data_IF_684937165725
#
_entry.id   IF_684937165725
#
_cell.length_a   1.000
_cell.length_b   1.000
_cell.length_c   1.000
_cell.angle_alpha   90.00
_cell.angle_beta   90.00
_cell.angle_gamma   90.00
#
_symmetry.space_group_name_H-M   'P 1'
#
loop_
_entity.id
_entity.type
_entity.pdbx_description
1 polymer ?
#
# COMPACT_ATOMS: atom_id res chain seq x y z
N UNK A 1 34.19 14.11 -18.74
CA UNK A 1 33.36 14.18 -17.96
C UNK A 1 32.02 13.20 -18.58
N UNK A 2 31.92 13.16 -19.90
CA UNK A 2 30.96 12.17 -20.15
C UNK A 2 30.88 10.58 -19.68
N UNK A 3 32.20 10.64 -19.71
CA UNK A 3 32.87 9.03 -18.77
C UNK A 3 32.13 8.95 -17.62
N UNK A 4 32.97 10.36 -16.59
CA UNK A 4 32.43 10.03 -15.35
C UNK A 4 30.59 10.13 -15.30
N UNK A 5 29.85 10.85 -15.87
CA UNK A 5 28.68 10.66 -15.69
C UNK A 5 27.55 9.13 -16.14
N UNK A 6 28.22 8.51 -16.93
CA UNK A 6 27.85 6.87 -17.77
C UNK A 6 27.81 5.97 -16.43
N UNK A 7 29.32 6.33 -15.79
CA UNK A 7 29.74 5.22 -14.68
C UNK A 7 29.12 5.41 -13.47
N UNK A 8 28.14 6.76 -12.84
CA UNK A 8 27.52 7.00 -12.02
C UNK A 8 26.33 6.58 -12.04
N UNK A 9 25.62 6.72 -13.49
CA UNK A 9 24.52 5.68 -13.85
C UNK A 9 24.40 4.12 -13.53
N UNK A 10 25.39 3.92 -13.96
CA UNK A 10 26.04 2.40 -13.94
C UNK A 10 25.12 1.88 -13.14
N UNK A 11 26.40 2.44 -11.78
CA UNK A 11 25.79 2.42 -10.16
C UNK A 11 24.64 2.43 -9.87
N UNK A 12 23.52 3.54 -10.30
CA UNK A 12 22.49 3.80 -9.52
C UNK A 12 21.64 2.08 -10.27
N UNK A 13 21.87 1.84 -11.14
CA UNK A 13 20.91 1.25 -11.56
C UNK A 13 21.06 -0.54 -11.34
N UNK A 14 22.52 -0.22 -10.92
CA UNK A 14 22.87 -1.67 -10.00
C UNK A 14 22.26 -1.88 -8.27
N UNK A 15 22.64 -0.31 -7.96
CA UNK A 15 21.51 -0.39 -6.71
C UNK A 15 19.94 -0.98 -6.80
N UNK A 16 19.18 -0.30 -7.47
CA UNK A 16 17.87 -0.25 -7.80
C UNK A 16 17.89 -1.81 -7.72
N UNK A 17 18.55 -2.59 -8.71
CA UNK A 17 18.52 -4.39 -8.95
C UNK A 17 17.96 -4.57 -8.03
N UNK A 18 19.00 -4.57 -7.02
CA UNK A 18 19.41 -5.05 -5.38
C UNK A 18 18.39 -5.38 -4.60
N UNK A 19 17.31 -3.44 -4.49
CA UNK A 19 16.16 -3.05 -3.63
C UNK A 19 15.08 -4.14 -4.54
N UNK A 20 15.34 -4.66 -5.50
CA UNK A 20 13.78 -5.14 -6.05
C UNK A 20 13.57 -6.80 -5.94
N UNK A 21 14.69 -7.35 -5.01
CA UNK A 21 14.44 -8.46 -4.91
C UNK A 21 13.81 -9.15 -3.81
N UNK A 22 13.40 -8.36 -2.82
CA UNK A 22 13.31 -8.71 -1.40
C UNK A 22 11.65 -8.50 -1.12
N UNK A 23 10.78 -8.79 -1.71
CA UNK A 23 9.17 -8.84 -1.40
C UNK A 23 8.25 -9.70 -2.26
N UNK A 24 8.25 -10.87 -1.42
CA UNK A 24 6.90 -11.75 -2.49
C UNK A 24 5.79 -11.28 -2.67
N UNK A 25 5.42 -11.17 -3.80
CA UNK A 25 4.05 -10.97 -3.86
C UNK A 25 3.42 -11.84 -5.23
N UNK A 26 2.19 -11.51 -5.19
CA UNK A 26 1.51 -12.18 -6.09
C UNK A 26 0.33 -11.36 -7.09
N UNK A 27 0.34 -11.53 -8.11
CA UNK A 27 -0.41 -10.23 -9.07
C UNK A 27 -1.01 -11.56 -10.14
N UNK A 28 -2.70 -10.83 -10.32
CA UNK A 28 -3.14 -11.38 -10.93
C UNK A 28 -4.19 -10.19 -11.71
N UNK A 29 -4.15 -10.76 -13.13
CA UNK A 29 -5.29 -9.71 -13.61
C UNK A 29 -6.67 -10.17 -13.73
N UNK A 30 -7.98 -9.05 -13.51
CA UNK A 30 -9.14 -9.52 -13.33
C UNK A 30 -9.40 -9.14 -15.36
N UNK A 31 -10.04 -9.93 -15.67
CA UNK A 31 -10.31 -9.18 -17.29
C UNK A 31 -11.98 -8.64 -17.47
N UNK A 32 -12.13 -8.79 -16.08
CA UNK A 32 -13.07 -8.10 -16.29
C UNK A 32 -13.45 -6.76 -15.79
N UNK A 33 -12.56 -6.38 -14.82
CA UNK A 33 -12.34 -5.14 -14.51
C UNK A 33 -11.61 -4.38 -14.99
N UNK A 34 -10.11 -5.16 -16.19
CA UNK A 34 -8.92 -4.59 -16.28
C UNK A 34 -8.18 -3.91 -15.12
N UNK A 35 -8.22 -4.39 -13.60
CA UNK A 35 -7.68 -4.28 -12.84
C UNK A 35 -6.43 -5.32 -12.63
N UNK A 36 -5.66 -4.68 -11.84
CA UNK A 36 -4.28 -5.64 -11.27
C UNK A 36 -4.47 -6.12 -9.88
N UNK A 37 -4.99 -7.58 -9.54
CA UNK A 37 -5.18 -7.54 -8.23
C UNK A 37 -3.87 -7.73 -7.60
N UNK A 38 -3.44 -7.56 -6.30
CA UNK A 38 -1.58 -7.94 -5.95
C UNK A 38 -1.95 -7.90 -4.29
N UNK A 39 -1.09 -9.34 -4.11
CA UNK A 39 -1.06 -9.50 -2.45
C UNK A 39 0.27 -9.37 -2.34
N UNK A 40 0.98 -8.80 -1.09
CA UNK A 40 2.07 -8.67 -0.39
C UNK A 40 2.32 -9.35 0.26
N UNK A 41 3.65 -10.38 0.37
CA UNK A 41 3.76 -11.00 1.97
C UNK A 41 4.94 -9.94 2.79
N UNK A 42 4.83 -10.74 4.10
CA UNK A 42 5.92 -10.42 4.77
C UNK A 42 7.21 -11.17 5.00
N UNK A 43 8.71 -10.95 5.78
CA UNK A 43 9.22 -12.28 4.97
C UNK A 43 8.83 -13.38 5.73
N UNK A 44 7.92 -13.45 6.98
CA UNK A 44 7.07 -14.75 7.60
C UNK A 44 5.93 -15.62 6.37
N UNK A 45 6.05 -14.85 5.62
CA UNK A 45 4.67 -15.74 4.54
C UNK A 45 3.34 -14.89 5.13
N UNK A 46 3.46 -14.07 5.63
CA UNK A 46 2.35 -13.45 6.52
C UNK A 46 1.93 -12.42 5.41
N UNK A 47 0.64 -11.75 4.89
CA UNK A 47 -0.18 -11.24 3.96
C UNK A 47 0.33 -9.65 4.69
N UNK A 48 1.08 -8.84 4.36
CA UNK A 48 1.21 -7.73 4.88
C UNK A 48 0.76 -6.11 3.49
N UNK A 49 0.12 -6.67 2.70
CA UNK A 49 -0.92 -5.89 1.81
C UNK A 49 -1.58 -6.25 1.02
N UNK A 50 -2.98 -6.10 0.73
CA UNK A 50 -3.54 -6.05 -0.25
C UNK A 50 -4.14 -5.28 -1.39
N UNK A 51 -4.20 -5.34 -2.62
CA UNK A 51 -5.46 -4.37 -3.23
C UNK A 51 -5.18 -4.16 -5.15
N UNK A 52 -5.19 -3.15 -5.33
CA UNK A 52 -5.21 -3.49 -6.72
C UNK A 52 -4.65 -2.37 -7.77
N UNK A 53 -4.26 -2.63 -8.89
CA UNK A 53 -3.84 -1.11 -9.47
C UNK A 53 -4.12 -0.98 -11.14
N UNK A 54 -4.47 0.24 -11.23
CA UNK A 54 -5.36 -0.14 -12.26
C UNK A 54 -3.68 -0.53 -13.84
N UNK A 55 -4.37 -0.71 -14.93
CA UNK A 55 -3.67 -1.58 -16.03
C UNK A 55 -2.30 -0.41 -16.17
N UNK A 56 -2.13 0.85 -15.98
CA UNK A 56 -1.03 1.52 -16.05
C UNK A 56 -0.21 1.55 -14.91
N UNK A 57 -0.84 1.21 -13.63
CA UNK A 57 -0.03 0.52 -12.37
C UNK A 57 -0.18 1.68 -11.80
N UNK A 58 -1.05 2.73 -11.77
CA UNK A 58 -1.88 3.43 -10.31
C UNK A 58 -2.66 2.43 -9.42
N UNK A 59 -2.61 2.99 -7.87
CA UNK A 59 -3.21 2.29 -7.08
C UNK A 59 -4.87 2.76 -7.19
N UNK A 60 -5.26 1.83 -6.99
CA UNK A 60 -7.09 2.18 -7.54
C UNK A 60 -7.85 0.79 -6.56
N UNK A 61 -9.22 1.60 -5.70
CA UNK A 61 -9.67 0.76 -4.92
C UNK A 61 -9.51 0.81 -3.47
N UNK A 62 -9.73 0.04 -3.03
CA UNK A 62 -9.55 -0.48 -1.42
C UNK A 62 -7.97 -1.25 -1.25
N UNK A 63 -7.19 -0.76 -0.70
CA UNK A 63 -6.22 -1.40 -0.09
C UNK A 63 -6.06 -1.65 1.59
N UNK A 64 -5.47 -2.50 2.02
CA UNK A 64 -5.54 -3.07 3.45
C UNK A 64 -4.27 -3.42 3.57
N UNK A 65 -3.19 -2.99 4.56
CA UNK A 65 -2.52 -3.51 5.44
C UNK A 65 -2.50 -3.59 6.66
N UNK A 66 -1.61 -5.36 6.54
CA UNK A 66 -1.38 -5.71 7.94
C UNK A 66 -0.06 -5.80 8.69
N UNK A 67 0.04 -5.74 9.37
CA UNK A 67 1.26 -6.04 10.37
C UNK A 67 1.76 -7.45 10.19
N UNK A 68 2.79 -7.87 10.89
CA UNK A 68 3.48 -9.44 11.16
C UNK A 68 2.47 -10.04 11.49
N UNK A 69 1.67 -10.20 12.64
CA UNK A 69 1.20 -10.86 13.15
C UNK A 69 -0.15 -11.36 12.31
N UNK A 70 -0.46 -10.71 11.38
CA UNK A 70 -2.11 -10.55 10.44
C UNK A 70 -2.92 -9.60 10.63
N UNK A 71 -2.83 -8.91 11.67
CA UNK A 71 -3.59 -7.92 12.20
C UNK A 71 -4.16 -6.61 11.06
N UNK A 72 -5.26 -5.92 10.91
CA UNK A 72 -5.35 -5.36 9.68
C UNK A 72 -4.59 -4.19 10.22
N UNK A 73 -3.75 -3.02 10.30
CA UNK A 73 -3.40 -1.76 10.49
C UNK A 73 -3.88 -0.42 9.42
N UNK A 74 -3.70 -0.67 8.32
CA UNK A 74 -4.46 0.64 7.72
C UNK A 74 -5.56 0.13 6.75
N UNK A 75 -6.40 0.89 6.71
CA UNK A 75 -7.42 0.81 5.22
C UNK A 75 -6.82 1.71 4.48
N UNK A 76 -7.11 1.70 3.54
CA UNK A 76 -7.26 3.15 2.21
C UNK A 76 -7.55 2.82 1.02
N UNK A 77 -8.55 4.13 0.69
CA UNK A 77 -9.08 4.04 -0.56
C UNK A 77 -8.59 4.74 -1.61
N UNK A 78 -7.87 4.49 -2.48
CA UNK A 78 -7.72 5.02 -3.69
C UNK A 78 -8.74 5.13 -5.36
N UNK A 79 -8.55 6.56 -5.96
CA UNK A 79 -9.10 6.42 -7.28
C UNK A 79 -7.81 7.15 -8.23
N UNK A 80 -7.44 6.12 -9.08
CA UNK A 80 -6.24 6.20 -9.63
C UNK A 80 -5.16 7.10 -9.47
N UNK A 81 -4.58 6.57 -8.57
CA UNK A 81 -3.42 7.00 -7.26
C UNK A 81 -4.21 8.20 -6.70
N UNK A 82 -4.89 8.69 -6.37
CA UNK A 82 -5.72 9.62 -5.88
C UNK A 82 -6.38 9.23 -4.38
N UNK A 83 -5.62 9.66 -3.20
CA UNK A 83 -6.30 9.43 -1.78
C UNK A 83 -7.69 9.84 -2.06
N UNK A 84 -8.78 8.59 -1.65
CA UNK A 84 -10.16 9.24 -1.80
C UNK A 84 -11.01 8.46 -0.50
N UNK A 85 -11.93 9.39 0.10
CA UNK A 85 -12.67 8.51 0.71
C UNK A 85 -12.34 8.11 2.34
N UNK A 86 -12.62 7.37 2.63
CA UNK A 86 -12.31 7.12 4.22
C UNK A 86 -11.08 5.76 4.50
N UNK A 87 -10.06 6.74 5.13
CA UNK A 87 -9.08 5.75 5.85
C UNK A 87 -9.14 5.73 7.03
N UNK A 88 -9.00 4.11 7.21
CA UNK A 88 -8.73 4.09 8.98
C UNK A 88 -7.05 3.75 9.21
N UNK A 89 -6.76 3.60 10.50
CA UNK A 89 -5.10 3.42 10.53
C UNK A 89 -5.55 3.13 12.42
N UNK A 90 -5.34 2.00 12.42
CA UNK A 90 -5.13 1.13 13.97
C UNK A 90 -3.94 1.06 14.33
N UNK A 91 -4.00 1.66 15.79
CA UNK A 91 -2.73 1.01 16.87
C UNK A 91 -3.24 0.06 17.70
N UNK A 92 -2.75 0.59 18.57
CA UNK A 92 -3.24 -0.68 19.85
C UNK A 92 -4.33 -0.34 21.00
N UNK A 93 -4.07 1.21 20.69
CA UNK A 93 -5.50 1.65 21.46
C UNK A 93 -5.96 3.16 21.13
N UNK A 94 -5.67 3.51 19.54
CA UNK A 94 -6.64 4.21 18.99
C UNK A 94 -7.08 3.81 17.35
N UNK A 95 -7.55 4.49 16.86
CA UNK A 95 -8.13 4.20 15.14
C UNK A 95 -7.96 5.70 14.94
N UNK A 96 -7.82 6.33 14.07
CA UNK A 96 -7.50 7.41 13.19
C UNK A 96 -8.40 7.51 12.04
N UNK A 97 -9.22 7.88 12.00
CA UNK A 97 -9.84 8.17 10.70
C UNK A 97 -9.91 9.23 9.82
N UNK A 98 -9.20 9.18 8.40
CA UNK A 98 -8.81 10.02 7.88
C UNK A 98 -10.17 10.33 6.18
N UNK A 99 -10.65 11.44 6.39
CA UNK A 99 -11.37 11.51 5.03
C UNK A 99 -10.89 12.41 3.80
N UNK A 100 -10.35 11.64 2.69
CA UNK A 100 -9.28 12.36 1.67
C UNK A 100 -10.74 12.99 0.54
N UNK A 101 -10.37 14.27 0.27
CA UNK A 101 -11.12 14.37 -1.48
C UNK A 101 -9.61 14.49 -2.00
N UNK A 102 -9.49 14.40 -3.27
CA UNK A 102 -8.70 14.38 -3.85
C UNK A 102 -6.82 14.63 -3.54
N UNK A 103 -6.23 13.64 -2.22
CA UNK A 103 -5.55 13.86 -1.70
C UNK A 103 -5.35 14.87 -0.71
N UNK A 104 -6.35 15.53 -1.01
CA UNK A 104 -6.59 16.74 0.16
C UNK A 104 -7.10 16.14 1.85
N UNK A 105 -6.99 16.33 2.86
CA UNK A 105 -7.51 16.04 3.99
C UNK A 105 -8.82 16.85 4.36
N UNK A 106 -9.98 15.99 4.06
CA UNK A 106 -11.35 16.78 4.43
C UNK A 106 -11.99 16.70 5.85
N UNK A 107 -11.73 15.84 6.66
CA UNK A 107 -11.69 15.87 8.09
C UNK A 107 -10.75 14.74 8.71
N UNK A 108 -10.33 14.35 9.69
CA UNK A 108 -9.78 13.72 11.18
C UNK A 108 -10.56 13.55 12.22
N UNK A 109 -10.63 11.91 12.34
CA UNK A 109 -10.98 11.75 13.38
C UNK A 109 -10.58 10.52 14.05
N UNK A 110 -9.89 10.82 15.64
CA UNK A 110 -9.56 9.69 16.54
C UNK A 110 -10.26 9.62 17.56
N UNK A 111 -10.34 8.09 18.17
CA UNK A 111 -11.36 7.66 18.84
C UNK A 111 -10.04 6.17 19.52
N UNK A 112 -10.71 5.85 20.44
CA UNK A 112 -10.03 4.99 21.44
C UNK A 112 -10.83 3.81 20.80
N UNK A 113 -9.98 2.50 20.28
CA UNK A 113 -10.14 1.28 19.99
C UNK A 113 -10.76 0.51 21.01
N UNK A 114 -11.76 0.17 21.02
CA UNK A 114 -12.77 -0.55 22.39
C UNK A 114 -12.62 -2.27 21.65
N UNK A 115 -12.08 -3.22 22.38
CA UNK A 115 -11.85 -4.33 22.17
C UNK A 115 -12.79 -4.97 21.30
N UNK A 116 -14.21 -4.42 21.61
CA UNK A 116 -15.49 -5.17 21.01
C UNK A 116 -15.35 -4.89 19.62
N UNK A 117 -14.97 -3.70 19.13
CA UNK A 117 -14.92 -3.06 17.70
C UNK A 117 -13.28 -3.40 16.81
N UNK A 118 -12.26 -4.30 17.77
CA UNK A 118 -11.37 -5.01 16.81
C UNK A 118 -12.00 -5.61 15.86
N UNK A 119 -11.94 -5.50 14.60
CA UNK A 119 -12.23 -6.40 13.50
C UNK A 119 -11.40 -7.08 13.50
N UNK A 120 -10.48 -7.56 14.42
CA UNK A 120 -9.12 -8.83 14.52
C UNK A 120 -9.63 -10.22 15.02
#
# INVERSE_FOLDING_TARGET
MKKSILFVFAFLITVVSFAQDKQKRDLKLNKDTNLIEVVYYHDNDVVSQTGTYTADGKLHGEWLSFNTEGKKIVLANYDNGKKVGKWFYWSKETVKEVDYSNNAIASLKESEVNKKNLGF
#
